data_IF_432031689812
#
_entry.id   IF_432031689812
#
_cell.length_a   1.000
_cell.length_b   1.000
_cell.length_c   1.000
_cell.angle_alpha   90.00
_cell.angle_beta   90.00
_cell.angle_gamma   90.00
#
_symmetry.space_group_name_H-M   'P 1'
#
loop_
_entity.id
_entity.type
_entity.pdbx_description
1 polymer ?
#
# COMPACT_ATOMS: atom_id res chain seq x y z
N UNK A 1 3.78 -10.31 -4.77
CA UNK A 1 2.62 -9.11 -5.06
C UNK A 1 3.61 -8.15 -5.87
N UNK A 2 2.67 -7.90 -6.44
CA UNK A 2 3.41 -6.54 -7.96
C UNK A 2 2.39 -5.61 -7.94
N UNK A 3 2.75 -4.65 -8.37
CA UNK A 3 2.12 -3.02 -8.27
C UNK A 3 1.65 -2.78 -9.39
N UNK A 4 0.73 -3.02 -10.23
CA UNK A 4 0.77 -2.52 -11.41
C UNK A 4 0.29 -0.68 -12.13
N UNK A 5 -0.42 -0.39 -11.48
CA UNK A 5 -0.17 1.43 -11.25
C UNK A 5 -0.53 1.83 -9.69
N UNK A 6 -0.87 3.20 -9.61
CA UNK A 6 -1.33 3.59 -8.31
C UNK A 6 -1.50 5.30 -8.93
N UNK A 7 -3.03 5.54 -7.94
CA UNK A 7 -3.10 6.91 -8.01
C UNK A 7 -3.44 7.49 -6.67
N UNK A 8 -2.72 9.10 -6.69
CA UNK A 8 -3.04 9.85 -5.70
C UNK A 8 -4.53 10.25 -5.56
N UNK A 9 -5.32 10.00 -4.63
CA UNK A 9 -6.44 10.20 -4.88
C UNK A 9 -6.96 11.57 -4.25
N UNK A 10 -6.17 12.38 -3.36
CA UNK A 10 -6.13 13.41 -2.12
C UNK A 10 -5.24 13.10 -1.22
N UNK A 11 -4.86 14.58 -0.71
CA UNK A 11 -3.60 14.32 -0.05
C UNK A 11 -3.42 13.80 1.43
N UNK A 12 -3.97 12.34 1.54
CA UNK A 12 -4.27 11.28 2.38
C UNK A 12 -5.02 9.91 1.84
N UNK A 13 -5.32 9.62 0.80
CA UNK A 13 -5.49 8.60 -0.06
C UNK A 13 -4.79 8.11 -1.18
N UNK A 14 -3.97 7.52 -1.03
CA UNK A 14 -3.72 6.57 -2.77
C UNK A 14 -4.34 5.32 -3.22
N UNK A 15 -4.71 5.24 -4.05
CA UNK A 15 -5.10 3.92 -4.57
C UNK A 15 -4.16 3.08 -5.13
N UNK A 16 -3.66 1.89 -4.86
CA UNK A 16 -2.84 0.84 -5.03
C UNK A 16 -4.07 -0.51 -6.09
N UNK A 17 -2.82 0.13 -7.67
CA UNK A 17 -3.84 -1.56 -8.24
C UNK A 17 -2.41 -2.77 -8.00
N UNK A 18 -2.61 -4.21 -7.22
CA UNK A 18 -1.85 -5.32 -6.55
C UNK A 18 -2.43 -6.38 -7.25
N UNK A 19 -1.15 -6.74 -7.90
CA UNK A 19 -1.59 -8.60 -8.40
C UNK A 19 -0.74 -9.18 -7.85
N UNK A 20 -1.48 -10.67 -7.31
CA UNK A 20 -1.03 -11.73 -6.86
C UNK A 20 -0.47 -12.70 -8.07
N UNK A 21 0.81 -12.32 -8.64
CA UNK A 21 1.10 -13.46 -9.08
C UNK A 21 1.77 -15.22 -8.66
N UNK A 22 1.20 -15.30 -7.40
CA UNK A 22 1.60 -16.45 -6.59
C UNK A 22 0.62 -17.08 -6.99
N UNK A 23 0.88 -18.48 -6.22
CA UNK A 23 0.26 -20.13 -5.98
C UNK A 23 -0.82 -19.99 -4.71
N UNK A 24 -0.62 -19.14 -4.17
CA UNK A 24 -0.98 -19.03 -3.12
C UNK A 24 -2.29 -17.77 -2.74
N UNK A 25 -3.74 -17.23 -2.08
CA UNK A 25 -3.99 -16.09 -1.82
C UNK A 25 -3.35 -15.31 -0.66
N UNK A 26 -3.52 -14.37 -0.73
CA UNK A 26 -2.96 -13.04 0.24
C UNK A 26 -3.74 -12.51 0.77
N UNK A 27 -3.62 -12.81 1.64
CA UNK A 27 -4.32 -11.91 2.75
C UNK A 27 -3.62 -10.42 3.41
N UNK A 28 -4.27 -9.20 3.41
CA UNK A 28 -3.68 -7.69 3.80
C UNK A 28 -4.07 -7.49 5.19
N UNK A 29 -3.07 -7.62 5.85
CA UNK A 29 -3.15 -6.83 7.63
C UNK A 29 -2.86 -5.95 8.07
N UNK A 30 -1.91 -5.53 7.82
CA UNK A 30 -1.73 -3.81 7.65
C UNK A 30 -0.46 -3.56 6.90
N UNK A 31 -0.40 -1.85 6.85
CA UNK A 31 0.37 -1.41 6.42
C UNK A 31 1.34 -0.09 6.76
N UNK A 32 2.37 -0.01 6.07
CA UNK A 32 3.64 1.12 6.53
C UNK A 32 3.63 1.97 5.47
N UNK A 33 3.58 3.40 5.69
CA UNK A 33 3.72 4.26 4.63
C UNK A 33 5.19 4.88 5.10
N UNK A 34 6.05 5.64 4.69
CA UNK A 34 7.23 6.49 4.64
C UNK A 34 7.32 7.42 3.49
N UNK A 35 7.87 8.73 4.00
CA UNK A 35 8.08 9.62 3.12
C UNK A 35 9.33 9.83 3.03
N UNK A 36 10.10 10.46 1.62
CA UNK A 36 11.06 10.71 1.22
C UNK A 36 12.25 11.43 2.85
N UNK A 37 11.33 11.97 3.75
CA UNK A 37 12.21 12.79 4.38
C UNK A 37 12.79 12.04 5.92
N UNK A 38 11.82 10.77 5.44
CA UNK A 38 11.81 9.70 7.07
C UNK A 38 10.56 9.30 7.74
N UNK A 39 9.50 10.22 7.60
CA UNK A 39 8.39 10.29 8.27
C UNK A 39 7.32 8.97 7.98
N UNK A 40 6.63 8.92 8.80
CA UNK A 40 5.98 7.13 8.59
C UNK A 40 4.41 7.43 9.55
N UNK A 41 3.73 7.03 8.70
CA UNK A 41 2.36 6.14 9.70
C UNK A 41 2.42 4.95 9.21
N UNK A 42 1.44 4.32 10.24
CA UNK A 42 1.28 2.86 10.20
C UNK A 42 -0.09 2.92 10.29
N UNK A 43 -0.58 1.61 9.69
CA UNK A 43 -1.96 0.91 10.25
C UNK A 43 -1.85 -0.41 10.73
N UNK A 44 -1.89 -0.52 11.81
CA UNK A 44 -1.70 -2.34 12.06
C UNK A 44 -2.76 -2.87 12.39
N UNK A 45 -4.17 -2.02 12.10
CA UNK A 45 -5.35 -2.87 12.71
C UNK A 45 -6.20 -2.85 11.18
N UNK A 46 -5.65 -2.76 10.03
CA UNK A 46 -5.85 -2.77 8.78
C UNK A 46 -6.73 -4.20 8.14
N UNK A 47 -8.02 -4.20 8.51
CA UNK A 47 -8.76 -5.21 7.67
C UNK A 47 -8.50 -5.57 6.19
N UNK A 48 -7.71 -5.83 5.69
CA UNK A 48 -7.26 -5.24 4.12
C UNK A 48 -8.06 -6.64 3.65
N UNK A 49 -8.27 -6.77 2.20
CA UNK A 49 -8.87 -7.43 1.23
C UNK A 49 -7.79 -8.99 1.47
N UNK A 50 -8.70 -9.80 0.82
CA UNK A 50 -7.42 -11.22 0.24
C UNK A 50 -7.70 -11.01 -1.31
N UNK A 51 -6.15 -11.38 -1.90
CA UNK A 51 -6.70 -11.63 -3.01
C UNK A 51 -5.63 -12.61 -4.08
N UNK A 52 -6.59 -13.40 -4.14
CA UNK A 52 -6.88 -14.43 -5.06
C UNK A 52 -5.40 -14.72 -5.89
N UNK A 53 -4.76 -15.69 -5.96
CA UNK A 53 -4.08 -16.49 -6.98
C UNK A 53 -4.42 -15.75 -8.74
N UNK A 54 -3.82 -15.38 -9.19
CA UNK A 54 -3.86 -14.86 -10.83
C UNK A 54 -4.86 -13.36 -10.57
N UNK A 55 -5.34 -13.18 -9.49
CA UNK A 55 -5.83 -11.85 -9.63
C UNK A 55 -5.65 -10.70 -9.53
N UNK A 56 -6.15 -9.58 -10.02
CA UNK A 56 -5.61 -8.03 -9.65
C UNK A 56 -7.07 -7.26 -9.06
N UNK A 57 -6.49 -6.52 -7.83
CA UNK A 57 -7.57 -6.04 -7.29
C UNK A 57 -6.87 -4.18 -7.00
N UNK A 58 -7.32 -3.54 -6.84
CA UNK A 58 -7.88 -2.00 -6.10
C UNK A 58 -7.89 -2.06 -4.39
N UNK A 59 -6.88 -1.47 -4.16
CA UNK A 59 -6.86 -1.15 -2.60
C UNK A 59 -6.66 0.53 -2.31
N UNK A 60 -7.14 0.97 -1.27
CA UNK A 60 -6.90 2.62 -0.79
C UNK A 60 -6.12 2.28 0.41
N UNK A 61 -5.00 3.05 0.30
CA UNK A 61 -4.10 3.21 1.38
C UNK A 61 -4.08 5.03 2.01
N UNK A 62 -4.64 4.38 3.26
CA UNK A 62 -5.14 6.31 3.46
C UNK A 62 -4.02 6.45 5.16
N UNK A 63 -3.81 7.68 5.51
CA UNK A 63 -2.92 8.55 6.48
C UNK A 63 -4.00 9.30 6.92
N UNK A 64 -3.42 9.89 8.36
CA UNK A 64 -4.05 10.87 9.28
C UNK A 64 -3.48 11.86 8.41
N UNK A 65 -2.64 12.05 7.65
CA UNK A 65 -2.02 13.34 7.48
C UNK A 65 -1.31 14.08 8.56
N UNK A 66 -0.78 13.77 9.67
CA UNK A 66 -0.13 14.25 10.60
C UNK A 66 1.29 14.77 10.08
N UNK A 67 1.94 13.40 10.35
CA UNK A 67 3.23 13.86 9.94
C UNK A 67 3.32 13.82 8.34
N UNK A 68 2.77 13.48 7.43
CA UNK A 68 2.92 13.92 5.88
C UNK A 68 1.42 13.91 5.24
N UNK A 69 1.69 14.04 4.20
CA UNK A 69 0.48 14.39 2.97
C UNK A 69 1.11 13.56 2.42
N UNK A 70 0.55 13.05 0.82
CA UNK A 70 0.80 13.13 -0.49
C UNK A 70 1.07 13.79 -1.33
N UNK A 71 1.81 13.84 -2.25
CA UNK A 71 1.81 15.25 -2.95
C UNK A 71 2.40 14.59 -4.40
N UNK A 72 1.48 14.95 -5.65
CA UNK A 72 2.70 14.43 -7.17
C UNK A 72 3.82 15.06 -6.93
N UNK A 73 4.62 14.26 -7.72
CA UNK A 73 6.12 14.56 -7.90
C UNK A 73 7.00 14.46 -6.45
N UNK A 74 6.25 13.57 -5.50
CA UNK A 74 7.59 13.03 -4.42
C UNK A 74 7.61 11.34 -3.81
N UNK A 75 8.10 11.11 -3.60
CA UNK A 75 8.49 9.95 -3.42
C UNK A 75 7.70 8.85 -1.99
N UNK A 76 7.03 8.10 -1.81
CA UNK A 76 6.49 7.22 -0.49
C UNK A 76 7.01 5.88 -1.00
N UNK A 77 7.30 5.43 0.59
CA UNK A 77 7.30 3.66 0.08
C UNK A 77 5.96 3.30 1.12
N UNK A 78 5.55 2.27 0.22
CA UNK A 78 4.48 1.98 0.67
C UNK A 78 4.61 0.28 1.37
N UNK A 79 4.76 -0.11 2.33
CA UNK A 79 5.03 -1.80 2.75
C UNK A 79 3.68 -1.84 3.23
N UNK A 80 2.93 -3.17 2.49
CA UNK A 80 2.23 -4.18 2.72
C UNK A 80 2.30 -4.85 3.76
N UNK A 81 2.15 -5.23 4.83
CA UNK A 81 1.88 -6.45 5.82
C UNK A 81 1.26 -7.71 5.45
N UNK A 82 1.68 -8.51 5.06
CA UNK A 82 0.51 -10.09 5.03
C UNK A 82 0.83 -11.17 6.19
N UNK A 83 0.35 -11.97 6.31
CA UNK A 83 0.55 -12.94 7.15
C UNK A 83 1.89 -13.46 7.51
N UNK A 84 2.53 -13.32 6.17
CA UNK A 84 3.47 -14.31 5.86
C UNK A 84 5.11 -13.67 5.48
N UNK A 85 4.46 -12.19 4.99
CA UNK A 85 5.34 -11.35 4.81
C UNK A 85 5.04 -10.21 4.17
N UNK A 86 6.32 -9.06 3.80
CA UNK A 86 5.66 -8.15 3.57
C UNK A 86 6.16 -7.70 2.29
N UNK A 87 5.68 -6.78 1.50
CA UNK A 87 5.64 -6.22 0.26
C UNK A 87 5.85 -5.01 -0.11
N UNK A 88 7.11 -4.66 -0.24
CA UNK A 88 7.76 -2.90 -0.61
C UNK A 88 7.22 -2.64 -1.92
N UNK A 89 6.30 -1.11 -1.71
CA UNK A 89 6.32 -0.80 -3.14
C UNK A 89 6.47 0.84 -2.97
N UNK A 90 7.32 1.21 -3.86
CA UNK A 90 7.68 3.42 -4.34
C UNK A 90 6.58 3.84 -5.36
N UNK A 91 5.63 4.64 -4.69
CA UNK A 91 5.10 5.55 -5.69
C UNK A 91 5.47 7.05 -5.53
N UNK A 92 6.15 7.47 -6.66
CA UNK A 92 6.69 8.79 -7.28
C UNK A 92 5.33 9.82 -7.32
#
# INVERSE_FOLDING_TARGET
MTMNSYRINNPTNVTLNLMNPGSVAVALIAYHVKDSSGDQYANGNWSGPSIAPGAAISINIVIDGTAFTFHAGMYYTVEIVTLHRYFTFTIP
#
